data_IF_367013069777
#
_entry.id   IF_367013069777
#
_cell.length_a   1.000
_cell.length_b   1.000
_cell.length_c   1.000
_cell.angle_alpha   90.00
_cell.angle_beta   90.00
_cell.angle_gamma   90.00
#
_symmetry.space_group_name_H-M   'P 1'
#
loop_
_entity.id
_entity.type
_entity.pdbx_description
1 polymer ?
#
# COMPACT_ATOMS: atom_id res chain seq x y z
N UNK A 1 21.43 7.91 -15.23
CA UNK A 1 21.56 7.36 -14.23
C UNK A 1 21.85 7.94 -13.44
N UNK A 2 22.07 7.68 -12.11
CA UNK A 2 22.73 8.11 -10.66
C UNK A 2 23.00 6.79 -9.66
N UNK A 3 23.93 6.82 -9.18
CA UNK A 3 24.11 6.06 -8.40
C UNK A 3 23.10 5.17 -7.50
N UNK A 4 22.16 5.97 -7.01
CA UNK A 4 21.21 5.35 -6.27
C UNK A 4 20.22 4.71 -7.26
N UNK A 5 19.85 5.19 -8.44
CA UNK A 5 19.13 4.10 -9.72
C UNK A 5 19.35 3.18 -9.38
N UNK A 6 20.55 2.66 -9.51
CA UNK A 6 21.38 1.74 -9.53
C UNK A 6 21.38 0.87 -8.27
N UNK A 7 21.44 1.29 -7.13
CA UNK A 7 21.57 0.87 -5.83
C UNK A 7 19.83 0.07 -6.00
N UNK A 8 18.56 1.03 -5.94
CA UNK A 8 17.24 0.62 -5.98
C UNK A 8 16.85 -0.19 -6.89
N UNK A 9 16.90 -0.34 -8.30
CA UNK A 9 16.69 -1.19 -9.02
C UNK A 9 17.76 -2.35 -8.67
N UNK A 10 18.71 -2.77 -7.96
CA UNK A 10 19.68 -3.63 -7.95
C UNK A 10 19.03 -4.64 -6.42
N UNK A 11 17.90 -3.85 -5.26
CA UNK A 11 16.91 -4.19 -4.42
C UNK A 11 16.55 -4.78 -5.10
N UNK A 12 15.15 -4.08 -5.71
CA UNK A 12 14.01 -4.16 -6.51
C UNK A 12 14.27 -5.83 -7.11
N UNK A 13 14.72 -5.55 -8.32
CA UNK A 13 15.54 -6.82 -8.79
C UNK A 13 15.68 -8.60 -8.15
N UNK A 14 16.49 -7.81 -7.06
CA UNK A 14 17.03 -9.32 -5.93
C UNK A 14 15.33 -9.70 -4.92
N UNK A 15 14.51 -8.65 -4.74
CA UNK A 15 13.30 -8.79 -3.86
C UNK A 15 12.30 -10.05 -5.23
N UNK A 16 12.46 -9.84 -6.47
CA UNK A 16 11.95 -10.51 -7.33
C UNK A 16 12.83 -11.52 -7.69
N UNK A 17 13.75 -11.54 -7.59
CA UNK A 17 14.33 -12.87 -8.09
C UNK A 17 14.28 -13.64 -6.51
N UNK A 18 14.00 -13.19 -5.62
CA UNK A 18 14.09 -14.33 -4.41
C UNK A 18 12.61 -14.60 -4.29
N UNK A 19 11.46 -13.98 -5.12
CA UNK A 19 10.02 -14.58 -4.95
C UNK A 19 10.39 -15.49 -6.47
N UNK A 20 10.76 -15.67 -7.43
CA UNK A 20 10.75 -16.17 -8.48
C UNK A 20 11.55 -17.30 -8.70
N UNK A 21 12.84 -17.46 -7.57
CA UNK A 21 13.59 -18.52 -7.76
C UNK A 21 13.08 -19.61 -6.48
N UNK A 22 12.58 -20.65 -7.23
CA UNK A 22 12.18 -21.60 -6.47
C UNK A 22 12.53 -22.33 -5.39
N UNK A 23 13.65 -22.58 -4.28
CA UNK A 23 14.18 -22.43 -3.37
C UNK A 23 13.15 -21.25 -2.35
N UNK A 24 13.65 -20.09 -2.60
CA UNK A 24 13.32 -18.94 -2.16
C UNK A 24 11.38 -18.75 -2.08
N UNK A 25 11.18 -18.69 -3.00
CA UNK A 25 9.43 -19.20 -3.59
C UNK A 25 9.12 -19.86 -2.43
N UNK A 26 9.46 -20.80 -2.24
CA UNK A 26 9.31 -22.16 -1.75
C UNK A 26 8.61 -21.56 -0.23
N UNK A 27 10.23 -20.83 0.22
CA UNK A 27 10.00 -20.63 1.97
C UNK A 27 9.68 -19.53 1.98
N UNK A 28 9.54 -18.27 0.83
CA UNK A 28 8.26 -17.80 1.32
C UNK A 28 6.88 -17.76 1.48
N UNK A 29 6.19 -18.83 0.61
CA UNK A 29 4.88 -19.44 0.41
C UNK A 29 4.54 -19.78 1.81
N UNK A 30 5.91 -20.95 2.56
CA UNK A 30 5.56 -21.43 3.83
C UNK A 30 5.00 -20.37 4.78
N UNK A 31 5.89 -19.35 4.69
CA UNK A 31 6.27 -18.16 5.63
C UNK A 31 5.22 -17.35 5.73
N UNK A 32 4.76 -17.19 4.70
CA UNK A 32 3.49 -16.31 4.69
C UNK A 32 2.07 -17.08 5.12
N UNK A 33 2.15 -18.09 4.93
CA UNK A 33 0.94 -18.83 5.68
C UNK A 33 1.21 -19.36 6.95
N UNK A 34 2.29 -19.51 7.62
CA UNK A 34 2.80 -19.85 9.04
C UNK A 34 2.87 -18.26 9.51
N UNK A 35 3.25 -17.31 9.15
CA UNK A 35 3.23 -15.70 9.92
C UNK A 35 2.97 -14.99 9.47
N UNK A 36 1.78 -14.92 9.05
CA UNK A 36 0.49 -14.44 7.68
C UNK A 36 1.21 -12.58 8.34
N UNK A 37 0.65 -12.29 9.37
CA UNK A 37 1.02 -10.54 9.87
C UNK A 37 1.78 -10.46 9.80
N UNK A 38 3.52 -11.08 10.43
CA UNK A 38 4.87 -10.09 10.27
C UNK A 38 5.12 -10.77 8.67
N UNK A 39 4.86 -11.41 7.76
CA UNK A 39 5.09 -11.09 6.36
C UNK A 39 4.12 -9.96 6.06
N UNK A 40 3.20 -9.84 6.16
CA UNK A 40 2.38 -8.58 5.33
C UNK A 40 3.23 -7.14 6.21
N UNK A 41 3.25 -7.24 7.08
CA UNK A 41 4.39 -6.00 7.61
C UNK A 41 5.95 -6.01 6.72
N UNK A 42 6.59 -6.94 6.82
CA UNK A 42 7.80 -6.83 5.96
C UNK A 42 7.40 -6.64 4.76
N UNK A 43 6.65 -7.13 3.82
CA UNK A 43 6.85 -6.92 2.70
C UNK A 43 6.19 -5.57 2.48
N UNK A 44 4.78 -4.86 3.39
CA UNK A 44 4.62 -3.55 2.87
C UNK A 44 5.79 -2.78 3.50
N UNK A 45 6.27 -2.98 4.61
CA UNK A 45 6.94 -2.31 4.91
C UNK A 45 8.62 -1.97 4.10
N UNK A 46 8.79 -2.85 3.35
CA UNK A 46 10.28 -2.64 2.40
C UNK A 46 9.69 -2.41 1.39
N UNK A 47 8.71 -2.75 0.83
CA UNK A 47 8.25 -2.34 -0.61
C UNK A 47 7.50 -0.65 -0.68
N UNK A 48 6.94 -0.74 0.52
CA UNK A 48 6.49 1.22 0.35
C UNK A 48 7.56 2.08 0.34
N UNK A 49 8.30 1.75 0.97
CA UNK A 49 9.46 2.59 1.57
C UNK A 49 10.35 2.63 0.09
N UNK A 50 10.05 1.79 -0.36
CA UNK A 50 11.25 2.09 -1.59
C UNK A 50 10.47 2.75 -2.78
N UNK A 51 8.80 2.34 -2.40
CA UNK A 51 8.25 2.99 -3.49
C UNK A 51 7.93 4.63 -3.39
N UNK A 52 8.18 5.21 -1.73
CA UNK A 52 8.04 6.45 -1.28
C UNK A 52 9.88 6.85 -1.60
N UNK A 53 10.40 6.19 -1.75
CA UNK A 53 11.90 6.59 -2.15
C UNK A 53 12.03 7.00 -3.37
N UNK A 54 11.61 6.29 -4.16
CA UNK A 54 11.34 6.31 -5.49
C UNK A 54 10.70 7.70 -6.37
N UNK A 55 9.69 7.40 -5.52
CA UNK A 55 8.81 8.86 -5.77
C UNK A 55 9.00 10.13 -5.77
N UNK A 56 10.04 10.17 -4.51
CA UNK A 56 11.19 11.32 -3.79
C UNK A 56 11.93 11.85 -5.75
N UNK A 57 12.82 10.66 -5.34
CA UNK A 57 13.51 10.82 -6.61
C UNK A 57 13.03 11.11 -8.11
N UNK A 58 11.91 10.81 -8.47
CA UNK A 58 11.42 11.04 -9.71
C UNK A 58 11.03 12.24 -9.74
N UNK A 59 10.04 13.21 -8.56
CA UNK A 59 9.88 14.39 -8.39
C UNK A 59 11.43 15.57 -8.55
N UNK A 60 12.13 14.99 -7.47
CA UNK A 60 13.20 15.88 -6.98
C UNK A 60 14.46 15.87 -7.67
N UNK A 61 14.55 15.06 -8.71
CA UNK A 61 16.30 14.28 -9.76
C UNK A 61 16.86 13.81 -8.14
N UNK A 62 17.06 13.65 -7.45
CA UNK A 62 17.59 13.06 -6.06
C UNK A 62 16.92 12.51 -5.19
N UNK A 63 17.57 10.94 -4.43
CA UNK A 63 17.18 10.48 -3.32
C UNK A 63 16.87 10.88 -2.17
N UNK A 64 16.05 11.77 -1.12
CA UNK A 64 16.25 12.52 -0.10
C UNK A 64 15.74 11.40 0.71
N UNK A 65 16.25 11.39 2.16
CA UNK A 65 15.72 10.22 3.43
C UNK A 65 14.46 11.67 3.41
N UNK A 66 12.98 10.47 3.77
CA UNK A 66 12.09 10.99 4.53
C UNK A 66 12.23 11.36 5.70
N UNK A 67 11.74 12.67 6.28
CA UNK A 67 11.67 12.49 7.98
C UNK A 67 11.17 11.64 8.94
N UNK A 68 11.83 10.96 9.75
CA UNK A 68 11.26 9.66 10.29
C UNK A 68 11.01 8.60 9.43
N UNK A 69 12.01 8.40 8.33
CA UNK A 69 11.70 7.07 7.84
C UNK A 69 11.82 5.84 8.14
N UNK A 70 12.47 5.54 9.88
CA UNK A 70 11.68 4.25 10.60
C UNK A 70 10.66 4.49 11.24
N UNK A 71 10.14 5.54 11.36
CA UNK A 71 8.50 5.48 12.01
C UNK A 71 7.78 5.39 11.00
N UNK A 72 7.91 5.59 9.44
CA UNK A 72 7.21 5.57 8.19
C UNK A 72 7.00 3.79 7.79
N UNK A 73 8.13 3.07 8.01
CA UNK A 73 8.75 1.60 7.86
C UNK A 73 7.99 1.15 8.56
N UNK A 74 8.01 1.60 10.03
CA UNK A 74 6.72 0.81 11.12
C UNK A 74 5.41 1.03 10.48
N UNK A 75 4.50 2.57 10.47
CA UNK A 75 3.49 2.58 9.45
C UNK A 75 3.21 1.53 8.62
N UNK A 76 4.31 1.91 7.63
CA UNK A 76 3.53 0.83 6.43
C UNK A 76 3.58 -0.75 6.46
N UNK A 77 4.63 -1.02 8.04
CA UNK A 77 4.45 -2.32 8.19
C UNK A 77 2.65 -2.42 9.12
N UNK A 78 2.70 -1.85 9.67
CA UNK A 78 1.65 -2.03 10.80
C UNK A 78 0.30 -1.60 9.37
N UNK A 79 -0.10 -0.85 8.58
CA UNK A 79 -1.00 -1.35 7.39
C UNK A 79 -0.41 -2.81 6.79
N UNK A 80 0.90 -3.15 6.51
CA UNK A 80 0.71 -4.71 6.32
C UNK A 80 0.12 -5.65 6.72
N UNK A 81 0.12 -5.69 8.22
CA UNK A 81 -0.98 -6.25 8.78
C UNK A 81 -2.40 -6.10 9.15
N UNK A 82 -2.47 -4.83 8.62
CA UNK A 82 -4.13 -5.10 8.30
C UNK A 82 -4.75 -5.36 6.64
N UNK A 83 -3.91 -5.36 6.32
CA UNK A 83 -4.13 -5.61 4.72
C UNK A 83 -4.11 -7.24 4.85
N UNK A 84 -3.53 -8.05 5.35
CA UNK A 84 -4.13 -9.40 5.70
C UNK A 84 -5.04 -9.77 6.08
N UNK A 85 -5.57 -8.90 7.39
CA UNK A 85 -6.80 -9.16 7.95
C UNK A 85 -8.18 -8.54 7.23
N UNK A 86 -7.99 -7.55 5.93
CA UNK A 86 -8.60 -7.17 5.87
C UNK A 86 -8.88 -7.76 4.06
N UNK A 87 -7.98 -7.81 3.73
CA UNK A 87 -8.52 -8.98 1.97
C UNK A 87 -8.54 -10.16 2.38
N UNK A 88 -8.50 -10.82 3.62
CA UNK A 88 -9.75 -11.83 3.91
C UNK A 88 -11.03 -11.62 4.21
N UNK A 89 -11.23 -10.50 5.05
CA UNK A 89 -12.37 -9.91 5.57
C UNK A 89 -13.27 -9.98 4.52
N UNK A 90 -12.51 -8.85 3.22
CA UNK A 90 -13.33 -8.34 2.57
C UNK A 90 -13.80 -9.29 1.59
N UNK A 91 -12.85 -10.29 0.88
CA UNK A 91 -12.73 -11.76 -0.13
C UNK A 91 -13.87 -12.57 0.97
N UNK A 92 -14.17 -13.21 1.61
CA UNK A 92 -14.85 -14.12 2.06
C UNK A 92 -16.28 -13.04 2.63
N UNK A 93 -16.33 -12.08 3.21
CA UNK A 93 -17.71 -10.99 3.29
C UNK A 93 -18.42 -11.43 1.81
N UNK A 94 -17.46 -10.82 0.70
CA UNK A 94 -18.05 -10.60 -0.60
C UNK A 94 -18.63 -11.60 -1.10
N UNK A 95 -17.75 -13.11 -0.89
CA UNK A 95 -18.34 -14.37 -1.32
C UNK A 95 -20.11 -14.76 -0.30
N UNK A 96 -19.65 -13.61 0.64
CA UNK A 96 -21.09 -14.58 1.72
C UNK A 96 -22.49 -13.75 0.72
N UNK A 97 -21.91 -12.56 0.54
CA UNK A 97 -23.10 -11.40 0.18
C UNK A 97 -23.34 -12.37 -1.49
N UNK A 98 -22.58 -12.44 -1.96
CA UNK A 98 -22.79 -13.11 -3.61
C UNK A 98 -24.14 -14.43 -3.56
N UNK A 99 -23.04 -15.07 -2.38
CA UNK A 99 -24.30 -16.83 -2.31
C UNK A 99 -25.66 -15.92 -1.83
N UNK A 100 -25.88 -14.84 -0.84
CA UNK A 100 -27.17 -14.31 -0.44
C UNK A 100 -28.01 -13.99 -1.04
N UNK A 101 -27.61 -13.95 -3.00
CA UNK A 101 -28.45 -12.86 -3.88
C UNK A 101 -28.34 -11.79 -3.61
N UNK A 102 -27.47 -10.84 -2.53
CA UNK A 102 -26.86 -9.58 -2.52
C UNK A 102 -26.42 -8.73 -3.42
N UNK A 103 -25.63 -9.24 -4.37
CA UNK A 103 -25.22 -9.16 -5.62
C UNK A 103 -25.32 -10.25 -6.55
N UNK A 104 -24.91 -9.24 -7.92
CA UNK A 104 -25.37 -10.15 -8.84
C UNK A 104 -24.14 -10.91 -9.53
N UNK A 105 -24.01 -12.03 -9.92
CA UNK A 105 -23.39 -13.32 -10.63
C UNK A 105 -22.71 -14.07 -9.75
N UNK A 106 -21.85 -15.13 -10.02
CA UNK A 106 -21.36 -16.10 -9.21
C UNK A 106 -20.05 -16.40 -10.02
N UNK A 107 -19.67 -15.47 -10.56
CA UNK A 107 -18.02 -15.99 -11.63
C UNK A 107 -16.60 -15.23 -10.36
N UNK A 108 -15.45 -15.81 -10.76
CA UNK A 108 -14.96 -15.29 -10.17
C UNK A 108 -14.31 -13.68 -10.37
N UNK A 109 -14.20 -13.20 -11.86
CA UNK A 109 -13.92 -11.73 -11.90
C UNK A 109 -14.85 -11.33 -11.31
N UNK A 110 -16.56 -11.37 -11.51
CA UNK A 110 -17.28 -10.37 -10.28
C UNK A 110 -16.95 -10.86 -9.20
N UNK A 111 -16.49 -11.80 -8.59
CA UNK A 111 -16.57 -11.92 -7.17
C UNK A 111 -15.15 -11.13 -7.19
N UNK A 112 -13.97 -11.22 -7.59
CA UNK A 112 -12.86 -9.97 -7.55
C UNK A 112 -12.76 -8.74 -7.67
N UNK A 113 -14.39 -8.00 -8.59
CA UNK A 113 -14.37 -6.70 -8.74
C UNK A 113 -15.33 -6.70 -7.53
N UNK A 114 -16.00 -7.33 -7.34
CA UNK A 114 -17.12 -6.67 -6.13
C UNK A 114 -16.11 -6.79 -4.81
N UNK A 115 -15.55 -7.78 -4.55
CA UNK A 115 -14.51 -7.46 -3.50
C UNK A 115 -12.87 -6.46 -3.46
N UNK A 116 -12.84 -5.89 -4.76
CA UNK A 116 -12.43 -4.87 -5.09
C UNK A 116 -13.30 -3.46 -4.92
N UNK A 117 -14.16 -3.64 -5.15
CA UNK A 117 -14.67 -2.63 -5.27
C UNK A 117 -15.45 -2.48 -3.72
N UNK A 118 -16.19 -3.25 -2.65
CA UNK A 118 -15.90 -2.72 -1.72
C UNK A 118 -15.20 -2.30 -0.84
N UNK A 119 -14.14 -3.07 -0.58
CA UNK A 119 -12.99 -2.96 0.28
C UNK A 119 -12.53 -1.37 0.10
N UNK A 120 -12.16 -1.20 -1.72
CA UNK A 120 -11.82 0.26 -2.32
C UNK A 120 -12.64 1.36 -1.58
N UNK A 121 -14.27 1.28 -1.50
CA UNK A 121 -15.18 2.11 -1.08
C UNK A 121 -15.33 2.16 0.45
N UNK A 122 -14.92 1.15 1.16
CA UNK A 122 -15.55 1.03 2.90
C UNK A 122 -14.11 1.47 3.69
N UNK A 123 -12.68 0.78 3.16
CA UNK A 123 -12.02 0.79 3.93
C UNK A 123 -10.68 1.58 3.21
N UNK A 124 -10.47 1.70 1.82
CA UNK A 124 -9.52 2.56 1.12
C UNK A 124 -9.44 3.83 1.85
N UNK A 125 -10.70 4.44 1.89
CA UNK A 125 -10.25 6.02 2.33
C UNK A 125 -9.83 5.86 3.90
N UNK A 126 -10.40 5.09 4.49
CA UNK A 126 -10.10 5.20 5.98
C UNK A 126 -9.00 5.04 6.38
N UNK A 127 -8.12 3.97 5.69
CA UNK A 127 -6.56 4.13 6.06
C UNK A 127 -6.22 4.60 4.92
N UNK A 128 -5.77 5.14 3.98
CA UNK A 128 -5.45 6.44 3.64
C UNK A 128 -4.74 7.79 4.21
N UNK A 129 -6.43 7.99 5.11
CA UNK A 129 -6.60 9.24 6.36
C UNK A 129 -5.98 8.44 7.05
N UNK A 130 -6.19 7.71 7.77
CA UNK A 130 -5.15 7.52 9.11
C UNK A 130 -3.86 7.78 8.61
N UNK A 131 -2.85 6.47 7.23
CA UNK A 131 -1.52 6.83 6.81
C UNK A 131 -1.10 8.77 6.67
N UNK A 132 -2.07 9.30 6.06
CA UNK A 132 -1.63 10.78 5.59
C UNK A 132 -1.89 11.25 6.74
N UNK A 133 -2.50 10.91 8.01
CA UNK A 133 -2.31 11.90 9.37
C UNK A 133 -0.86 11.07 9.84
N UNK A 134 -0.26 9.75 10.62
CA UNK A 134 0.36 9.24 10.64
C UNK A 134 1.87 10.35 10.20
N UNK A 135 1.78 10.04 8.45
CA UNK A 135 3.04 10.53 7.86
C UNK A 135 2.84 12.12 8.20
N UNK A 136 1.62 13.05 8.30
CA UNK A 136 2.29 14.55 8.62
C UNK A 136 2.75 14.75 10.37
N UNK A 137 1.92 13.58 11.36
CA UNK A 137 3.14 13.63 12.54
C UNK A 137 4.35 13.68 12.65
N UNK A 138 4.53 12.58 11.43
CA UNK A 138 6.06 12.24 11.15
C UNK A 138 6.54 13.63 10.82
N UNK A 139 5.96 13.78 9.98
CA UNK A 139 6.47 15.11 8.88
C UNK A 139 6.88 16.65 10.20
N UNK A 140 5.75 17.06 10.30
CA UNK A 140 5.37 18.23 11.65
C UNK A 140 6.70 18.23 13.03
N UNK A 141 6.80 16.71 13.25
CA UNK A 141 7.79 16.22 14.45
C UNK A 141 9.38 16.09 13.93
N UNK A 142 9.62 16.61 12.69
CA UNK A 142 10.80 16.33 11.90
C UNK A 142 11.52 14.75 12.42
N UNK A 143 10.48 13.99 12.28
CA UNK A 143 10.96 12.68 13.01
C UNK A 143 11.64 11.93 13.96
N UNK A 144 11.48 13.61 15.05
CA UNK A 144 11.96 12.59 16.15
C UNK A 144 10.83 12.61 17.02
N UNK A 145 10.72 11.25 18.09
CA UNK A 145 9.54 11.69 18.61
C UNK A 145 8.74 12.10 19.43
N UNK A 146 9.80 12.83 20.45
CA UNK A 146 9.66 13.70 21.27
C UNK A 146 8.76 15.10 20.75
N UNK A 147 8.73 15.21 19.22
CA UNK A 147 8.53 16.57 18.63
C UNK A 147 7.15 15.34 18.17
N UNK A 148 6.83 14.14 17.65
CA UNK A 148 5.74 13.78 17.59
C UNK A 148 4.94 13.69 18.31
N UNK A 149 5.14 13.71 19.83
CA UNK A 149 4.29 13.15 20.53
C UNK A 149 3.38 14.53 21.22
N UNK A 150 3.94 15.28 21.34
CA UNK A 150 4.13 16.92 21.44
C UNK A 150 2.90 17.87 20.35
N UNK A 151 2.95 17.74 19.33
CA UNK A 151 1.67 17.76 18.18
C UNK A 151 0.55 17.87 18.37
N UNK A 152 -0.23 19.05 18.33
CA UNK A 152 -1.27 18.75 18.23
C UNK A 152 -2.66 18.48 17.07
N UNK A 153 -3.55 17.40 17.58
CA UNK A 153 -4.38 16.83 16.41
C UNK A 153 -4.40 17.87 15.44
N UNK A 154 -5.05 19.21 16.07
CA UNK A 154 -5.57 20.24 14.52
C UNK A 154 -4.62 20.89 14.04
N UNK A 155 -3.43 21.37 14.06
CA UNK A 155 -2.41 21.18 13.70
C UNK A 155 -1.82 20.34 12.42
N UNK A 156 -1.84 18.69 13.11
CA UNK A 156 -2.09 17.61 11.75
C UNK A 156 -3.42 17.91 10.63
N UNK A 157 -4.67 18.17 11.54
CA UNK A 157 -5.84 18.22 10.20
C UNK A 157 -5.38 19.41 9.34
N UNK A 158 -4.98 20.42 9.74
CA UNK A 158 -4.82 21.34 9.48
C UNK A 158 -4.07 21.58 7.92
N UNK A 159 -2.84 21.06 8.33
CA UNK A 159 -1.81 20.93 7.42
C UNK A 159 -2.33 19.42 6.45
N UNK A 160 -2.85 18.92 6.42
CA UNK A 160 -3.47 18.04 5.35
C UNK A 160 -4.48 18.66 4.27
N UNK A 161 -4.08 18.68 3.25
CA UNK A 161 -4.77 19.12 1.67
C UNK A 161 -6.00 18.27 1.50
N UNK A 162 -7.11 18.13 2.16
CA UNK A 162 -8.40 17.44 2.07
C UNK A 162 -8.70 17.96 0.63
N UNK A 163 -9.25 18.65 0.36
CA UNK A 163 -9.63 18.79 -0.64
C UNK A 163 -8.45 18.06 -2.08
N UNK A 164 -7.59 18.13 -1.97
CA UNK A 164 -7.12 17.16 -3.04
C UNK A 164 -7.51 15.27 -2.77
N UNK A 165 -7.36 15.29 -1.28
CA UNK A 165 -7.50 14.16 -0.44
C UNK A 165 -9.03 13.46 -1.21
N UNK A 166 -9.89 14.27 -1.10
CA UNK A 166 -11.51 13.53 -1.65
C UNK A 166 -11.49 14.11 -3.09
N UNK A 167 -10.68 15.16 -3.90
CA UNK A 167 -11.30 15.15 -4.99
C UNK A 167 -10.38 14.93 -6.21
N UNK A 168 -8.76 14.58 -5.56
CA UNK A 168 -8.45 13.65 -6.59
C UNK A 168 -8.03 11.90 -5.94
N UNK A 169 -7.77 11.88 -4.69
CA UNK A 169 -7.63 10.47 -3.98
C UNK A 169 -8.99 9.74 -3.86
N UNK A 170 -9.72 10.01 -3.31
CA UNK A 170 -11.07 9.28 -3.19
C UNK A 170 -11.92 9.56 -4.85
N UNK A 171 -11.95 10.33 -5.53
CA UNK A 171 -12.94 10.67 -6.70
C UNK A 171 -12.06 10.51 -8.11
N UNK A 172 -10.78 10.30 -7.64
CA UNK A 172 -10.09 9.53 -9.10
C UNK A 172 -9.36 8.76 -9.06
N UNK A 173 -8.34 8.05 -8.15
CA UNK A 173 -7.60 6.79 -7.61
C UNK A 173 -8.11 5.73 -7.48
N UNK A 174 -9.04 5.93 -6.53
CA UNK A 174 -9.86 5.03 -6.24
C UNK A 174 -10.75 3.89 -7.35
N UNK A 175 -11.29 5.02 -7.89
CA UNK A 175 -12.33 4.40 -9.12
C UNK A 175 -11.53 3.90 -10.14
N UNK A 176 -10.60 4.75 -10.95
CA UNK A 176 -9.84 4.46 -12.11
C UNK A 176 -8.73 3.83 -11.90
N UNK A 177 -8.04 3.74 -10.27
CA UNK A 177 -6.60 3.31 -10.38
C UNK A 177 -6.63 1.65 -9.55
N UNK A 178 -7.03 1.76 -8.26
CA UNK A 178 -7.48 1.26 -7.08
C UNK A 178 -8.52 0.05 -7.40
N UNK A 179 -9.62 0.46 -7.53
CA UNK A 179 -10.64 -0.75 -8.03
C UNK A 179 -9.96 -2.00 -9.14
N UNK A 180 -9.70 -1.31 -10.13
CA UNK A 180 -9.11 -2.46 -11.37
C UNK A 180 -7.60 -2.94 -11.12
N UNK A 181 -6.75 -2.43 -10.33
CA UNK A 181 -5.78 -3.13 -9.82
C UNK A 181 -6.13 -4.03 -8.73
N UNK A 182 -7.00 -3.59 -7.64
CA UNK A 182 -7.00 -4.91 -7.06
C UNK A 182 -8.20 -5.99 -7.34
N UNK A 183 -9.13 -5.19 -8.19
CA UNK A 183 -9.56 -6.63 -9.11
C UNK A 183 -8.97 -7.43 -9.57
N UNK A 184 -7.23 -7.28 -10.10
CA UNK A 184 -6.51 -8.04 -10.79
C UNK A 184 -5.92 -8.74 -9.40
N UNK A 185 -5.54 -8.31 -8.42
CA UNK A 185 -4.73 -8.31 -7.17
C UNK A 185 -6.16 -10.07 -6.52
N UNK A 186 -7.38 -9.47 -6.75
CA UNK A 186 -8.09 -10.72 -6.19
C UNK A 186 -8.56 -11.67 -6.64
N UNK A 187 -8.26 -11.89 -8.35
CA UNK A 187 -8.20 -12.77 -8.97
C UNK A 187 -6.09 -13.77 -8.85
N UNK A 188 -5.59 -13.31 -7.63
CA UNK A 188 -4.43 -13.72 -7.43
C UNK A 188 -4.84 -14.85 -6.16
N UNK A 189 -4.11 -16.02 -6.30
CA UNK A 189 -3.81 -16.77 -4.66
C UNK A 189 -3.88 -15.81 -2.93
N UNK A 190 -4.59 -16.36 -2.71
CA UNK A 190 -4.77 -15.25 -1.44
C UNK A 190 -2.77 -14.38 -0.36
N UNK A 191 -2.08 -15.94 -1.06
CA UNK A 191 -0.43 -15.49 -0.46
C UNK A 191 0.27 -14.19 -1.54
N UNK A 192 -0.29 -14.24 -2.32
CA UNK A 192 0.26 -12.75 -3.63
C UNK A 192 -0.58 -11.45 -3.36
N UNK A 193 -1.64 -11.51 -2.60
CA UNK A 193 -2.51 -10.31 -2.91
C UNK A 193 -2.10 -9.03 -2.01
N UNK A 194 -1.19 -9.42 -1.06
CA UNK A 194 -1.15 -8.45 0.16
C UNK A 194 0.61 -7.57 -0.40
N UNK A 195 1.91 -9.15 -1.13
CA UNK A 195 2.41 -8.53 -1.92
C UNK A 195 2.13 -7.84 -3.06
N UNK A 196 1.21 -8.32 -4.02
CA UNK A 196 0.68 -6.96 -5.09
C UNK A 196 -0.03 -6.02 -4.69
N UNK A 197 -0.43 -5.67 -3.23
CA UNK A 197 -0.61 -4.63 -2.96
C UNK A 197 0.46 -3.55 -2.76
N UNK A 198 1.47 -4.64 -2.17
CA UNK A 198 2.70 -3.25 -2.00
C UNK A 198 3.60 -3.01 -2.96
N UNK A 199 3.22 -3.86 -4.46
CA UNK A 199 4.10 -3.31 -5.57
C UNK A 199 3.19 -2.41 -5.56
N UNK A 200 1.65 -2.23 -6.15
CA UNK A 200 0.94 -1.09 -6.04
C UNK A 200 1.09 0.55 -5.83
N UNK A 201 2.01 0.26 -4.91
CA UNK A 201 2.70 1.20 -3.79
C UNK A 201 3.57 2.52 -4.93
N UNK A 202 4.49 1.62 -5.85
CA UNK A 202 5.41 2.17 -6.37
C UNK A 202 4.95 2.12 -7.58
N UNK A 203 4.17 1.61 -8.31
CA UNK A 203 2.95 2.26 -9.77
C UNK A 203 2.60 3.38 -9.42
N UNK A 204 1.89 3.43 -8.60
CA UNK A 204 0.92 4.48 -8.30
C UNK A 204 2.18 5.97 -8.08
N UNK A 205 3.38 5.67 -7.02
CA UNK A 205 4.42 6.77 -7.21
C UNK A 205 4.91 7.08 -7.99
N UNK A 206 5.12 6.13 -9.48
CA UNK A 206 5.63 6.41 -10.89
C UNK A 206 4.61 7.34 -11.55
N UNK A 207 3.69 6.79 -11.30
CA UNK A 207 2.23 7.48 -12.07
C UNK A 207 1.97 8.54 -11.80
N UNK A 208 2.09 8.67 -10.37
CA UNK A 208 1.72 10.40 -10.25
C UNK A 208 2.91 11.18 -9.94
N UNK A 209 4.26 10.65 -10.47
CA UNK A 209 5.31 11.59 -10.45
C UNK A 209 5.32 11.90 -11.98
N UNK A 210 4.51 11.55 -12.79
CA UNK A 210 4.73 11.43 -14.64
C UNK A 210 3.50 12.80 -14.94
N UNK A 211 2.36 12.55 -14.11
CA UNK A 211 1.65 13.74 -14.33
C UNK A 211 2.01 15.23 -13.69
N UNK A 212 2.96 15.00 -12.84
CA UNK A 212 3.09 16.44 -12.77
C UNK A 212 4.23 17.14 -13.80
N UNK A 213 4.61 16.75 -14.81
CA UNK A 213 5.12 16.93 -15.94
C UNK A 213 4.11 17.67 -17.21
#
# INVERSE_FOLDING_TARGET
MKKGDFIWLGVFSLIVFLLVFKPTHQAYIVLNRTHPYLMGFLKVSILATMGELLSIRLQQGKYLKPYGLFYRFLVWGFLGMCFVLVFELFASGTDAVMKKGLLPGNNKILHAFFTSTLMNLIFAPTFMAFHRITDTYIDLGKGKIANIFSIKFSSVVDKIDWQKFFGFVILKTIPFFWIPAHTITFLLPPEYRVLTAAMLSIVLGVLLSLRKG
#
